data_IF_345639537330
#
_entry.id   IF_345639537330
#
_cell.length_a   1.000
_cell.length_b   1.000
_cell.length_c   1.000
_cell.angle_alpha   90.00
_cell.angle_beta   90.00
_cell.angle_gamma   90.00
#
_symmetry.space_group_name_H-M   'P 1'
#
loop_
_entity.id
_entity.type
_entity.pdbx_description
1 polymer ?
#
# COMPACT_ATOMS: atom_id res chain seq x y z
N UNK A 1 7.18 -23.58 -12.81
CA UNK A 1 6.54 -25.06 -11.77
C UNK A 1 6.30 -24.70 -10.61
N UNK A 2 5.13 -25.44 -9.98
CA UNK A 2 4.45 -25.04 -8.23
C UNK A 2 5.80 -25.63 -7.47
N UNK A 3 6.51 -26.37 -7.92
CA UNK A 3 7.91 -26.87 -7.21
C UNK A 3 8.78 -25.29 -6.97
N UNK A 4 9.15 -25.18 -8.15
CA UNK A 4 9.98 -23.23 -7.94
C UNK A 4 9.08 -22.48 -7.26
N UNK A 5 8.02 -22.32 -6.88
CA UNK A 5 7.29 -21.60 -6.12
C UNK A 5 6.97 -22.02 -4.94
N UNK A 6 6.91 -23.10 -4.07
CA UNK A 6 7.04 -23.86 -3.17
C UNK A 6 8.29 -23.25 -2.51
N UNK A 7 9.55 -23.61 -3.35
CA UNK A 7 11.00 -23.16 -2.47
C UNK A 7 11.12 -22.03 -2.18
N UNK A 8 10.48 -20.82 -3.66
CA UNK A 8 10.60 -19.94 -3.37
C UNK A 8 10.09 -19.14 -1.90
N UNK A 9 8.57 -19.43 -1.71
CA UNK A 9 8.16 -19.37 -0.44
C UNK A 9 8.94 -19.51 0.69
N UNK A 10 9.63 -20.97 0.60
CA UNK A 10 10.10 -21.19 2.09
C UNK A 10 11.66 -20.79 2.04
N UNK A 11 12.51 -20.04 1.36
CA UNK A 11 13.60 -19.38 1.06
C UNK A 11 13.00 -17.79 1.34
N UNK A 12 12.24 -17.62 1.07
CA UNK A 12 12.02 -15.70 1.91
C UNK A 12 10.98 -15.89 3.17
N UNK A 13 10.67 -16.83 3.43
CA UNK A 13 9.74 -17.36 4.87
C UNK A 13 8.62 -16.75 4.54
N UNK A 14 8.51 -16.17 3.27
CA UNK A 14 6.24 -16.31 3.15
C UNK A 14 5.71 -17.26 3.12
N UNK A 15 3.97 -17.23 3.98
CA UNK A 15 3.57 -18.44 4.34
C UNK A 15 2.48 -17.46 4.19
N UNK A 16 1.18 -19.00 3.55
CA UNK A 16 -0.35 -18.58 3.95
C UNK A 16 -0.51 -18.03 5.19
N UNK A 17 -1.54 -16.80 5.32
CA UNK A 17 -2.37 -16.37 4.13
C UNK A 17 -1.82 -15.51 3.36
N UNK A 18 -1.54 -15.45 2.33
CA UNK A 18 -1.25 -14.35 0.98
C UNK A 18 -2.09 -13.44 0.24
N UNK A 19 -1.59 -12.57 -0.36
CA UNK A 19 -2.02 -11.97 -1.15
C UNK A 19 -0.70 -12.13 -2.37
N UNK A 20 -1.91 -12.13 -3.33
CA UNK A 20 -0.75 -12.44 -4.87
C UNK A 20 -1.73 -10.67 -5.45
N UNK A 21 -0.48 -10.00 -6.03
CA UNK A 21 -0.49 -8.91 -6.80
C UNK A 21 0.09 -9.37 -7.96
N UNK A 22 -0.16 -8.76 -9.44
CA UNK A 22 0.34 -8.29 -10.01
C UNK A 22 1.69 -7.46 -10.03
N UNK A 23 2.57 -7.70 -10.98
CA UNK A 23 3.91 -6.90 -10.16
C UNK A 23 4.01 -5.87 -11.68
N UNK A 24 2.95 -5.88 -12.70
CA UNK A 24 2.72 -4.64 -13.23
C UNK A 24 1.52 -3.89 -12.26
N UNK A 25 2.53 -2.07 -11.82
CA UNK A 25 1.23 -1.78 -10.97
C UNK A 25 0.20 -1.18 -11.85
N UNK A 26 0.22 -1.18 -13.12
CA UNK A 26 -1.50 -0.77 -13.68
C UNK A 26 -2.68 -1.55 -14.26
N UNK A 27 -2.53 -3.24 -13.69
CA UNK A 27 -2.78 -4.41 -12.61
C UNK A 27 -3.32 -3.84 -11.62
N UNK A 28 -5.08 -3.78 -11.57
CA UNK A 28 -5.59 -3.46 -9.84
C UNK A 28 -5.90 -5.16 -9.35
N UNK A 29 -5.84 -6.30 -9.97
CA UNK A 29 -6.07 -7.71 -9.08
C UNK A 29 -5.50 -7.94 -8.08
N UNK A 30 -5.98 -8.60 -6.74
CA UNK A 30 -5.68 -8.83 -6.24
C UNK A 30 -5.94 -9.96 -6.14
N UNK A 31 -5.45 -11.22 -5.27
CA UNK A 31 -6.06 -12.53 -5.50
C UNK A 31 -5.82 -12.70 -3.61
N UNK A 32 -6.40 -12.84 -2.73
CA UNK A 32 -6.84 -13.99 -1.53
C UNK A 32 -6.35 -14.92 -1.83
N UNK A 33 -4.84 -15.72 -1.05
CA UNK A 33 -4.89 -17.10 -1.10
C UNK A 33 -4.34 -17.47 0.46
N UNK A 34 -6.06 -18.32 0.86
CA UNK A 34 -5.93 -18.62 2.49
C UNK A 34 -4.49 -20.08 2.43
N UNK A 35 -4.18 -20.45 1.65
CA UNK A 35 -3.91 -21.74 1.75
C UNK A 35 -2.78 -21.77 0.50
N UNK A 36 -1.79 -23.57 0.61
CA UNK A 36 -1.28 -23.22 -0.61
C UNK A 36 -1.99 -24.08 -1.62
N UNK A 37 -3.08 -24.79 -1.47
CA UNK A 37 -3.75 -25.77 -2.28
C UNK A 37 -4.68 -24.41 -3.80
N UNK A 38 -4.62 -23.52 -3.10
CA UNK A 38 -5.35 -22.14 -3.40
C UNK A 38 -4.66 -21.58 -4.48
N UNK A 39 -3.41 -21.41 -3.99
CA UNK A 39 -2.31 -20.74 -4.85
C UNK A 39 -1.68 -21.92 -6.38
N UNK A 40 -1.87 -23.14 -5.72
CA UNK A 40 -1.47 -24.20 -6.96
C UNK A 40 -2.78 -24.20 -8.13
N UNK A 41 -4.16 -24.26 -7.43
CA UNK A 41 -5.05 -24.23 -8.17
C UNK A 41 -5.44 -22.26 -9.20
N UNK A 42 -5.06 -21.39 -8.98
CA UNK A 42 -4.77 -20.36 -9.51
C UNK A 42 -3.24 -20.62 -10.38
N UNK A 43 -2.35 -21.03 -9.88
CA UNK A 43 -0.98 -21.42 -11.14
C UNK A 43 -1.66 -22.16 -12.02
N UNK A 44 -2.25 -23.26 -11.76
CA UNK A 44 -2.69 -24.65 -12.83
C UNK A 44 -4.15 -24.06 -13.92
N UNK A 45 -4.61 -23.22 -13.34
CA UNK A 45 -5.97 -22.94 -13.60
C UNK A 45 -5.40 -21.43 -15.04
N UNK A 46 -4.17 -21.28 -15.16
CA UNK A 46 -3.80 -20.00 -15.62
C UNK A 46 -3.93 -18.77 -14.88
N UNK A 47 -5.13 -18.14 -14.21
CA UNK A 47 -5.17 -16.88 -13.92
C UNK A 47 -3.90 -16.31 -13.52
N UNK A 48 -2.92 -16.81 -13.00
CA UNK A 48 -1.80 -15.66 -12.88
C UNK A 48 -0.76 -15.65 -14.08
N UNK A 49 -1.03 -16.50 -15.24
CA UNK A 49 -0.06 -16.91 -16.53
C UNK A 49 -0.28 -15.48 -17.04
N UNK A 50 -1.74 -15.06 -16.77
CA UNK A 50 -2.18 -13.81 -17.96
C UNK A 50 -1.32 -12.05 -17.32
N UNK A 51 -1.13 -12.27 -16.30
CA UNK A 51 -0.24 -11.11 -15.79
C UNK A 51 1.05 -11.18 -16.60
N UNK A 52 1.75 -10.36 -17.89
CA UNK A 52 3.06 -10.09 -18.01
C UNK A 52 3.95 -9.43 -16.97
N UNK A 53 5.01 -10.39 -16.88
CA UNK A 53 5.80 -9.48 -16.22
C UNK A 53 5.90 -10.18 -14.47
N UNK A 54 4.74 -11.33 -14.34
CA UNK A 54 4.95 -12.12 -13.14
C UNK A 54 3.96 -11.36 -12.09
N UNK A 55 4.05 -12.20 -11.15
CA UNK A 55 3.33 -11.73 -9.50
C UNK A 55 4.10 -11.37 -8.23
N UNK A 56 3.61 -10.57 -7.29
CA UNK A 56 3.89 -10.50 -6.07
C UNK A 56 3.31 -11.31 -5.19
N UNK A 57 4.24 -12.07 -4.24
CA UNK A 57 3.12 -12.93 -3.20
C UNK A 57 3.64 -12.16 -1.73
N UNK A 58 2.90 -11.75 -1.22
CA UNK A 58 3.13 -11.34 -0.15
C UNK A 58 1.95 -11.60 1.40
N UNK A 59 3.07 -11.71 2.26
CA UNK A 59 2.11 -12.53 3.51
C UNK A 59 1.10 -11.45 3.84
N UNK A 60 -0.20 -12.38 3.78
CA UNK A 60 -1.29 -11.23 4.57
C UNK A 60 -1.36 -10.87 6.30
N UNK A 61 -1.27 -9.34 6.64
CA UNK A 61 -1.30 -9.15 7.89
C UNK A 61 -2.85 -8.61 8.33
N UNK A 62 -3.55 -9.38 9.22
CA UNK A 62 -4.95 -9.08 10.14
C UNK A 62 -4.65 -7.60 10.79
N UNK A 63 -5.34 -6.63 10.17
CA UNK A 63 -5.37 -5.67 10.32
C UNK A 63 -6.67 -4.96 10.48
N UNK A 64 -7.88 -5.49 11.28
CA UNK A 64 -8.88 -4.91 11.61
C UNK A 64 -9.93 -4.03 9.96
N UNK A 65 -9.43 -4.86 9.19
CA UNK A 65 -10.01 -4.26 7.36
C UNK A 65 -10.13 -2.67 7.78
N UNK A 66 -8.94 -1.95 8.32
CA UNK A 66 -8.61 -0.39 8.08
C UNK A 66 -7.02 -0.66 7.13
N UNK A 67 -7.08 0.71 6.50
CA UNK A 67 -6.02 0.88 6.01
C UNK A 67 -6.02 2.69 6.04
N UNK A 68 -4.83 2.95 6.40
CA UNK A 68 -4.58 4.35 6.29
C UNK A 68 -3.57 4.82 5.47
N UNK A 69 -3.92 5.55 4.72
CA UNK A 69 -3.37 6.06 2.95
C UNK A 69 -2.54 7.33 3.89
N UNK A 70 -1.70 7.80 3.80
CA UNK A 70 -0.73 8.43 4.22
C UNK A 70 0.00 9.46 2.80
N UNK A 71 -0.47 10.23 2.93
CA UNK A 71 0.45 11.69 2.16
C UNK A 71 1.07 12.09 2.43
N UNK A 72 2.40 12.56 1.82
CA UNK A 72 3.14 13.67 2.22
C UNK A 72 3.63 14.59 1.34
N UNK A 73 3.18 15.74 1.46
CA UNK A 73 3.71 16.90 0.35
C UNK A 73 4.41 18.06 0.95
N UNK A 74 5.43 17.87 0.89
CA UNK A 74 6.41 18.60 1.35
C UNK A 74 6.56 18.43 3.35
N UNK A 75 6.21 19.36 3.76
CA UNK A 75 6.51 18.98 5.20
C UNK A 75 4.87 18.75 5.99
N UNK A 76 4.19 18.66 4.82
CA UNK A 76 2.29 18.38 5.50
C UNK A 76 2.57 16.50 5.28
N UNK A 77 1.76 16.07 6.14
CA UNK A 77 1.53 14.49 6.38
C UNK A 77 0.03 14.90 6.63
N UNK A 78 -0.62 14.38 5.48
CA UNK A 78 -2.21 14.00 6.08
C UNK A 78 -2.19 12.78 5.88
N UNK A 79 -3.41 11.65 6.63
CA UNK A 79 -4.30 10.26 6.47
C UNK A 79 -5.54 10.70 6.33
N UNK A 80 -5.53 9.72 5.35
CA UNK A 80 -6.98 8.98 4.42
C UNK A 80 -7.55 7.22 5.13
N UNK A 81 -8.06 7.25 5.78
CA UNK A 81 -8.48 6.16 6.30
C UNK A 81 -9.86 5.48 5.64
N UNK A 82 -9.36 4.74 5.38
CA UNK A 82 -10.19 3.55 4.21
C UNK A 82 -10.23 2.12 5.30
N UNK A 83 -11.41 1.74 4.11
CA UNK A 83 -11.51 0.48 4.18
C UNK A 83 -10.72 -0.70 3.32
N UNK A 84 -10.72 -1.73 4.22
CA UNK A 84 -9.53 -2.14 4.17
C UNK A 84 -10.01 -3.91 3.79
N UNK A 85 -9.27 -4.99 3.28
CA UNK A 85 -9.63 -6.33 3.43
C UNK A 85 -9.90 -6.85 5.00
N UNK A 86 -11.12 -7.17 5.42
CA UNK A 86 -11.25 -8.17 6.81
C UNK A 86 -10.00 -9.24 6.93
N UNK A 87 -9.84 -9.16 8.56
CA UNK A 87 -9.32 -9.78 9.05
C UNK A 87 -9.07 -11.65 8.37
N UNK A 88 -8.02 -12.40 8.03
CA UNK A 88 -8.30 -13.94 7.74
C UNK A 88 -9.43 -14.13 8.16
N UNK A 89 -9.70 -14.88 9.06
CA UNK A 89 -10.82 -15.31 9.93
C UNK A 89 -12.19 -15.02 8.84
N UNK A 90 -12.33 -13.48 8.96
CA UNK A 90 -13.41 -13.81 8.23
C UNK A 90 -13.82 -13.43 6.57
N UNK A 91 -12.83 -14.35 5.58
CA UNK A 91 -12.50 -14.68 4.49
C UNK A 91 -13.58 -15.24 4.01
N UNK A 92 -14.10 -16.31 4.49
CA UNK A 92 -14.78 -17.65 4.01
C UNK A 92 -16.55 -16.81 4.61
N UNK A 93 -16.43 -15.72 4.97
CA UNK A 93 -18.05 -15.13 4.61
C UNK A 93 -18.19 -14.71 3.97
N UNK A 94 -16.77 -13.27 3.30
CA UNK A 94 -17.03 -12.90 2.04
C UNK A 94 -17.38 -13.67 0.49
N UNK A 95 -16.58 -14.87 0.43
CA UNK A 95 -16.31 -15.60 -0.56
C UNK A 95 -18.61 -16.08 -0.25
N UNK A 96 -18.86 -16.45 0.53
CA UNK A 96 -20.21 -16.63 0.99
C UNK A 96 -21.20 -15.25 0.72
N UNK A 97 -20.81 -14.09 1.01
CA UNK A 97 -21.66 -12.71 0.99
C UNK A 97 -21.47 -12.35 -0.76
N UNK A 98 -20.46 -12.42 -1.56
CA UNK A 98 -19.70 -12.26 -3.14
C UNK A 98 -20.11 -13.19 -4.05
N UNK A 99 -20.64 -14.43 -3.66
CA UNK A 99 -20.99 -15.44 -4.40
C UNK A 99 -20.05 -16.11 -5.47
N UNK A 100 -18.79 -15.39 -5.00
CA UNK A 100 -17.15 -15.51 -6.11
C UNK A 100 -16.12 -15.97 -5.05
N UNK A 101 -15.33 -17.15 -5.22
CA UNK A 101 -14.53 -17.62 -4.38
C UNK A 101 -14.01 -16.38 -4.09
N UNK A 102 -12.95 -16.30 -3.08
CA UNK A 102 -12.03 -15.18 -3.05
C UNK A 102 -10.65 -14.91 -3.66
N UNK A 103 -10.94 -15.45 -4.68
CA UNK A 103 -9.90 -15.57 -5.74
C UNK A 103 -9.44 -14.21 -6.58
N UNK A 104 -10.48 -13.18 -6.61
CA UNK A 104 -10.30 -11.79 -7.43
C UNK A 104 -10.83 -10.76 -6.20
N UNK A 105 -10.25 -10.05 -6.03
CA UNK A 105 -10.37 -8.69 -5.04
C UNK A 105 -10.70 -7.65 -5.90
N UNK A 106 -10.25 -8.05 -7.46
CA UNK A 106 -10.52 -6.43 -7.69
C UNK A 106 -12.05 -5.67 -8.05
N UNK A 107 -13.25 -6.42 -7.47
CA UNK A 107 -14.45 -6.14 -7.01
C UNK A 107 -15.06 -5.25 -5.52
N UNK A 108 -13.77 -5.38 -4.37
CA UNK A 108 -13.70 -5.17 -3.41
C UNK A 108 -14.35 -3.44 -3.43
N UNK A 109 -15.75 -3.43 -3.64
CA UNK A 109 -16.31 -2.36 -3.67
C UNK A 109 -16.13 -1.61 -2.12
N UNK A 110 -15.55 -0.60 -2.30
CA UNK A 110 -15.46 0.33 -1.00
C UNK A 110 -16.94 0.62 -0.72
N UNK A 111 -17.38 0.38 0.30
CA UNK A 111 -18.65 1.06 1.11
C UNK A 111 -18.51 2.57 0.39
N UNK A 112 -19.72 2.83 -0.71
CA UNK A 112 -19.66 4.40 -1.03
C UNK A 112 -19.47 4.85 0.33
N UNK A 113 -18.98 6.42 -0.28
CA UNK A 113 -18.78 7.05 1.05
C UNK A 113 -19.99 7.97 1.57
N UNK A 114 -21.14 7.26 1.90
CA UNK A 114 -22.32 7.79 2.10
C UNK A 114 -22.71 7.04 3.60
N UNK A 115 -21.59 6.07 4.06
CA UNK A 115 -21.69 5.16 5.32
C UNK A 115 -20.63 5.47 6.25
N UNK A 116 -20.84 6.64 6.66
CA UNK A 116 -19.83 7.17 7.75
C UNK A 116 -18.90 7.16 8.29
N UNK A 117 -18.18 8.10 6.49
CA UNK A 117 -16.56 7.72 6.85
C UNK A 117 -16.13 9.29 7.41
N UNK A 118 -15.56 9.30 8.96
CA UNK A 118 -14.56 10.30 8.78
C UNK A 118 -13.84 10.83 8.00
N UNK A 119 -14.43 12.43 7.55
CA UNK A 119 -13.01 12.55 6.87
C UNK A 119 -12.00 12.77 7.09
N UNK A 120 -10.89 13.34 6.22
CA UNK A 120 -9.39 13.12 6.61
C UNK A 120 -9.19 14.04 7.74
N UNK A 121 -8.76 13.41 8.63
CA UNK A 121 -7.92 13.93 9.94
C UNK A 121 -6.36 13.93 9.69
N UNK A 122 -6.28 14.93 10.70
CA UNK A 122 -4.92 15.09 11.03
C UNK A 122 -4.36 13.89 11.23
N UNK A 123 -4.10 12.59 11.25
CA UNK A 123 -3.57 11.91 11.43
C UNK A 123 -4.87 11.09 13.03
N UNK A 124 -5.63 10.25 12.56
CA UNK A 124 -6.75 9.88 13.20
C UNK A 124 -6.20 9.07 14.56
N UNK A 125 -6.79 8.91 15.73
CA UNK A 125 -6.72 8.88 16.87
C UNK A 125 -6.35 7.43 16.99
N UNK A 126 -6.40 6.34 16.38
CA UNK A 126 -5.93 5.38 16.27
C UNK A 126 -4.08 4.86 15.85
N UNK A 127 -3.55 5.94 15.33
CA UNK A 127 -2.21 6.13 15.12
C UNK A 127 -1.36 6.87 15.81
N UNK A 128 -0.70 6.38 15.91
CA UNK A 128 1.07 7.13 16.60
C UNK A 128 1.54 8.42 15.77
N UNK A 129 0.86 9.25 16.05
CA UNK A 129 1.02 10.72 14.73
C UNK A 129 2.85 10.31 14.54
N UNK A 130 3.77 10.76 15.80
CA UNK A 130 5.11 10.47 16.18
C UNK A 130 5.74 9.43 14.93
N UNK A 131 5.27 8.61 15.27
CA UNK A 131 5.52 7.28 14.56
C UNK A 131 5.38 7.42 13.13
N UNK A 132 4.03 7.47 12.74
CA UNK A 132 3.80 7.93 11.17
C UNK A 132 4.35 8.76 10.43
N UNK A 133 4.58 10.31 11.50
CA UNK A 133 5.49 11.29 10.60
C UNK A 133 6.71 11.22 11.26
N UNK A 134 7.62 9.92 11.73
CA UNK A 134 8.89 9.58 11.54
C UNK A 134 9.03 8.16 10.06
N UNK A 135 7.62 7.51 10.26
CA UNK A 135 8.02 6.70 8.79
C UNK A 135 7.65 7.75 7.51
N UNK A 136 6.93 8.32 7.41
CA UNK A 136 6.97 9.52 6.18
C UNK A 136 8.23 10.19 6.29
N UNK A 137 9.07 10.65 7.20
CA UNK A 137 10.40 11.41 7.08
C UNK A 137 11.55 10.42 6.81
N UNK A 138 11.20 9.30 7.13
CA UNK A 138 12.50 8.09 6.68
C UNK A 138 11.95 7.78 4.97
N UNK A 139 10.84 7.70 4.56
CA UNK A 139 10.68 7.53 3.42
C UNK A 139 10.93 8.73 2.48
N UNK A 140 11.14 10.05 2.77
CA UNK A 140 11.00 11.18 2.11
C UNK A 140 12.90 10.80 2.00
N UNK A 141 13.21 11.00 3.33
CA UNK A 141 14.82 11.05 2.99
C UNK A 141 14.91 9.95 2.03
N UNK A 142 14.95 8.93 2.53
CA UNK A 142 15.35 7.59 1.54
C UNK A 142 15.04 7.50 0.06
N UNK A 143 14.09 8.02 -0.50
CA UNK A 143 13.23 7.83 -1.93
C UNK A 143 13.61 9.39 -2.51
N UNK A 144 13.80 10.35 -1.51
CA UNK A 144 14.54 11.79 -2.44
C UNK A 144 13.16 12.21 -2.71
N UNK A 145 11.91 12.06 -2.47
CA UNK A 145 10.67 12.35 -3.09
C UNK A 145 10.02 13.42 -1.72
N UNK A 146 9.37 14.77 -2.46
CA UNK A 146 8.68 15.60 -1.33
C UNK A 146 7.09 15.58 -1.70
N UNK A 147 6.82 14.47 -2.75
CA UNK A 147 5.00 14.42 -2.88
C UNK A 147 5.43 13.06 -3.30
N UNK A 148 4.34 12.39 -2.25
CA UNK A 148 4.07 10.87 -2.84
C UNK A 148 3.20 10.31 -2.01
N UNK A 149 2.68 9.38 -1.84
CA UNK A 149 1.74 8.63 -0.61
C UNK A 149 2.27 7.27 -0.39
N UNK A 150 2.04 6.62 1.15
CA UNK A 150 1.96 5.65 0.74
C UNK A 150 1.08 4.49 1.82
N UNK A 151 0.51 3.37 1.86
CA UNK A 151 -0.64 2.84 2.61
C UNK A 151 0.21 2.06 3.32
N UNK A 152 -0.64 2.29 4.75
CA UNK A 152 -0.33 2.09 5.99
C UNK A 152 -1.21 0.64 7.01
N UNK A 153 -0.71 0.29 7.27
CA UNK A 153 -2.03 -0.97 8.06
C UNK A 153 -0.89 -1.01 9.89
N UNK A 154 -1.87 -1.54 10.51
CA UNK A 154 -1.86 -2.21 11.50
C UNK A 154 -1.92 -3.11 12.25
N UNK A 155 -1.15 -4.19 12.67
CA UNK A 155 -1.84 -5.17 13.76
C UNK A 155 -2.15 -4.90 15.08
N UNK A 156 -2.72 -6.07 15.16
CA UNK A 156 -3.08 -5.80 16.94
C UNK A 156 -2.83 -5.87 17.91
N UNK A 157 -0.83 -6.35 17.72
CA UNK A 157 0.24 -6.26 18.31
C UNK A 157 0.45 -4.34 17.97
N UNK A 158 0.11 -3.83 17.33
CA UNK A 158 -0.08 -3.01 17.09
C UNK A 158 1.61 -2.20 16.05
N UNK A 159 1.91 -3.44 15.62
CA UNK A 159 3.01 -3.41 14.52
C UNK A 159 2.54 -2.49 13.48
N UNK A 160 3.54 -1.72 12.59
CA UNK A 160 2.79 -1.39 11.23
C UNK A 160 3.85 -1.39 10.47
N UNK A 161 3.19 -1.71 9.16
CA UNK A 161 3.83 -2.15 8.01
C UNK A 161 3.45 -0.73 6.97
N UNK A 162 4.62 -0.90 5.99
CA UNK A 162 4.12 -0.28 4.73
C UNK A 162 4.32 -1.05 3.74
N UNK A 163 2.83 -0.92 3.24
CA UNK A 163 2.53 -2.07 2.26
C UNK A 163 2.56 -1.65 1.01
N UNK A 164 2.10 -0.69 0.45
CA UNK A 164 2.37 0.28 -0.71
C UNK A 164 2.92 1.70 -1.12
N UNK A 165 3.57 2.13 -2.14
CA UNK A 165 4.35 3.48 -1.92
C UNK A 165 3.84 3.81 -3.89
N UNK A 166 3.12 4.97 -3.37
CA UNK A 166 2.74 5.65 -4.84
C UNK A 166 3.61 7.28 -5.02
N UNK A 167 4.41 7.46 -5.60
CA UNK A 167 4.94 8.59 -6.49
C UNK A 167 3.89 9.27 -7.09
N UNK A 168 3.86 10.59 -6.95
CA UNK A 168 2.51 11.79 -7.45
C UNK A 168 1.15 10.87 -7.63
N UNK A 169 1.07 11.32 -6.26
CA UNK A 169 -0.65 10.61 -5.84
C UNK A 169 -1.37 11.18 -6.49
N UNK A 170 -2.58 11.04 -6.86
CA UNK A 170 -3.77 12.01 -6.89
C UNK A 170 -4.70 12.58 -5.73
N UNK A 171 -4.17 13.82 -5.65
CA UNK A 171 -4.92 14.41 -4.35
C UNK A 171 -6.03 14.74 -3.95
N UNK A 172 -6.84 14.97 -4.52
CA UNK A 172 -8.00 14.92 -5.26
C UNK A 172 -9.08 14.66 -3.52
N UNK A 173 -8.93 13.84 -3.33
CA UNK A 173 -9.38 13.19 -2.28
C UNK A 173 -8.66 13.88 -0.65
N UNK A 174 -7.90 14.51 -0.87
CA UNK A 174 -7.60 14.98 0.62
C UNK A 174 -8.30 16.48 0.85
N UNK A 175 -9.35 16.59 1.64
CA UNK A 175 -10.06 17.90 1.55
C UNK A 175 -8.81 19.26 1.93
N UNK A 176 -9.04 20.10 1.01
CA UNK A 176 -8.20 21.40 0.91
C UNK A 176 -6.79 21.24 0.11
N UNK A 177 -6.73 20.09 -0.60
CA UNK A 177 -5.67 19.77 -0.79
C UNK A 177 -5.41 20.77 -2.45
N UNK A 178 -5.77 21.63 -2.43
CA UNK A 178 -5.20 22.85 -3.75
C UNK A 178 -4.32 23.88 -3.06
N UNK A 179 -4.90 23.95 -1.48
CA UNK A 179 -4.25 24.86 -0.88
C UNK A 179 -2.91 24.58 -0.23
N UNK A 180 -3.01 23.15 0.11
CA UNK A 180 -2.22 22.02 0.74
C UNK A 180 -0.46 22.06 -0.71
N UNK A 181 -1.42 21.82 -2.11
CA UNK A 181 -0.50 21.76 -3.24
C UNK A 181 0.16 22.88 -4.11
N UNK A 182 -0.49 24.00 -3.52
CA UNK A 182 0.01 25.31 -3.89
C UNK A 182 0.79 25.75 -2.80
N UNK A 183 0.67 25.50 -1.62
CA UNK A 183 2.00 25.78 -0.98
C UNK A 183 3.04 24.94 -1.02
N UNK A 184 2.85 24.06 -1.36
CA UNK A 184 3.76 23.10 -1.88
C UNK A 184 4.71 23.26 -2.40
N UNK A 185 4.38 23.50 -3.81
CA UNK A 185 4.45 24.49 -4.86
C UNK A 185 5.62 25.78 -4.81
N UNK A 186 4.85 26.19 -4.18
CA UNK A 186 5.45 28.06 -4.47
C UNK A 186 6.76 27.60 -3.15
N UNK A 187 6.65 26.90 -1.70
CA UNK A 187 7.86 26.64 -1.19
C UNK A 187 9.19 25.88 -1.97
N UNK A 188 8.77 24.78 -3.34
CA UNK A 188 9.31 24.44 -3.88
C UNK A 188 10.23 25.42 -4.93
N UNK A 189 9.36 26.33 -5.41
CA UNK A 189 10.19 27.69 -6.58
C UNK A 189 10.45 28.31 -5.73
N UNK A 190 10.24 28.80 -4.60
CA UNK A 190 11.27 29.66 -3.48
C UNK A 190 12.92 29.19 -3.33
N UNK A 191 12.58 27.71 -2.68
CA UNK A 191 13.88 27.19 -2.25
C UNK A 191 15.06 27.35 -3.09
N UNK A 192 15.98 27.93 -2.75
CA UNK A 192 17.53 28.09 -3.91
C UNK A 192 18.06 27.14 -3.62
N UNK A 193 18.46 26.88 -5.57
CA UNK A 193 18.93 25.29 -5.98
C UNK A 193 19.86 25.15 -4.52
N UNK A 194 20.06 23.80 -4.13
CA UNK A 194 20.88 23.17 -3.27
C UNK A 194 22.14 23.28 -4.35
N UNK A 195 22.99 24.33 -3.70
CA UNK A 195 24.30 23.91 -4.23
C UNK A 195 25.02 22.79 -4.26
N UNK A 196 25.18 22.29 -5.43
CA UNK A 196 25.63 20.98 -5.97
C UNK A 196 26.67 21.02 -4.96
N UNK A 197 26.82 20.19 -4.06
CA UNK A 197 28.21 19.40 -3.18
C UNK A 197 28.96 18.84 -4.16
N UNK A 198 29.98 19.32 -4.16
CA UNK A 198 31.09 19.43 -5.45
C UNK A 198 31.19 17.44 -5.47
N UNK A 199 30.83 17.43 -6.98
CA UNK A 199 31.91 16.09 -7.66
C UNK A 199 33.17 16.69 -7.45
N UNK A 200 33.80 16.07 -6.37
CA UNK A 200 35.29 16.40 -6.31
C UNK A 200 35.88 15.30 -7.24
N UNK A 201 36.40 15.78 -8.56
CA UNK A 201 37.33 15.10 -9.39
C UNK A 201 38.57 14.51 -8.88
N UNK A 202 38.44 13.67 -8.05
CA UNK A 202 40.04 12.77 -8.07
C UNK A 202 40.48 12.64 -9.01
N UNK A 203 41.29 13.65 -9.49
CA UNK A 203 42.03 13.16 -10.66
C UNK A 203 43.73 12.82 -9.89
N UNK A 204 44.19 12.27 -10.00
CA UNK A 204 45.69 11.79 -10.31
C UNK A 204 46.00 10.35 -9.69
#
# INVERSE_FOLDING_TARGET
>A
SMELVLRRLEESGVRPPLLVKPANPSQHEIYAVPDLRRLQELCEGGELHRHAGGVLLQNFVDHGGTLHKIYVVGQRVVEDLRTSLPDFQNWGRLEAQWGEPLGRISAYRRPSREEGHAGPSPLGPNLDVGMCTAIARALQAHLQLSLFNFDLIKDADGHMYVIDINYFPGLSKVPGYEQIFLEFLVASCTKPPDAAEGLVAGGS
#
